data_IF_107244188799
#
_entry.id   IF_107244188799
#
_cell.length_a   1.000
_cell.length_b   1.000
_cell.length_c   1.000
_cell.angle_alpha   90.00
_cell.angle_beta   90.00
_cell.angle_gamma   90.00
#
_symmetry.space_group_name_H-M   'P 1'
#
loop_
_entity.id
_entity.type
_entity.pdbx_description
1 polymer ?
#
# COMPACT_ATOMS: atom_id res chain seq x y z
N UNK A 1 -21.01 -48.39 -47.81
CA UNK A 1 -21.67 -47.10 -47.18
C UNK A 1 -20.41 -46.86 -45.92
N UNK A 2 -18.84 -46.29 -45.98
CA UNK A 2 -18.42 -45.98 -45.34
C UNK A 2 -18.26 -44.47 -44.69
N UNK A 3 -18.49 -44.37 -43.47
CA UNK A 3 -18.39 -42.86 -43.08
C UNK A 3 -17.16 -42.70 -42.60
N UNK A 4 -16.59 -41.79 -42.69
CA UNK A 4 -15.16 -41.48 -42.20
C UNK A 4 -15.33 -39.80 -41.77
N UNK A 5 -15.00 -39.81 -40.03
CA UNK A 5 -15.45 -38.39 -39.33
C UNK A 5 -14.04 -37.83 -39.33
N UNK A 6 -13.97 -36.28 -40.01
CA UNK A 6 -12.97 -36.08 -39.73
C UNK A 6 -12.37 -35.36 -38.36
N UNK A 7 -11.29 -35.60 -37.90
CA UNK A 7 -10.93 -35.61 -36.89
C UNK A 7 -10.15 -34.06 -36.49
N UNK A 8 -10.93 -33.20 -35.82
CA UNK A 8 -10.76 -31.39 -35.69
C UNK A 8 -9.70 -31.25 -34.61
N UNK A 9 -8.49 -31.65 -34.75
CA UNK A 9 -7.13 -30.82 -33.72
C UNK A 9 -7.61 -29.43 -33.44
N UNK A 10 -7.46 -29.87 -31.87
CA UNK A 10 -7.77 -28.18 -31.33
C UNK A 10 -6.31 -27.65 -30.72
N UNK A 11 -6.11 -26.57 -31.54
CA UNK A 11 -5.01 -26.09 -31.20
C UNK A 11 -5.28 -25.07 -29.77
N UNK A 12 -5.07 -25.52 -28.62
CA UNK A 12 -5.10 -25.05 -27.72
C UNK A 12 -3.76 -24.15 -27.18
N UNK A 13 -4.17 -22.35 -27.80
CA UNK A 13 -3.37 -21.88 -27.21
C UNK A 13 -3.02 -21.18 -25.94
N UNK A 14 -2.01 -21.85 -25.43
CA UNK A 14 -1.27 -21.52 -24.47
C UNK A 14 -0.76 -20.01 -24.02
N UNK A 15 -1.18 -19.04 -23.30
CA UNK A 15 -1.16 -17.94 -23.12
C UNK A 15 -0.10 -17.81 -22.15
N UNK A 16 1.30 -17.76 -21.90
CA UNK A 16 2.06 -18.12 -21.15
C UNK A 16 2.23 -16.41 -20.27
N UNK A 17 1.35 -16.11 -19.57
CA UNK A 17 1.43 -15.27 -18.02
C UNK A 17 2.46 -14.62 -18.00
N UNK A 18 3.38 -13.52 -18.46
CA UNK A 18 4.70 -13.00 -17.93
C UNK A 18 4.16 -12.40 -16.63
N UNK A 19 4.62 -13.75 -15.25
CA UNK A 19 4.42 -13.19 -14.47
C UNK A 19 5.35 -11.60 -14.33
N UNK A 20 4.85 -10.91 -13.60
CA UNK A 20 5.12 -9.37 -13.56
C UNK A 20 6.26 -9.64 -12.36
N UNK A 21 7.59 -9.42 -12.35
CA UNK A 21 8.77 -9.62 -11.44
C UNK A 21 8.36 -8.60 -10.59
N UNK A 22 8.71 -8.80 -9.09
CA UNK A 22 8.57 -7.42 -8.31
C UNK A 22 9.33 -6.49 -8.10
N UNK A 23 9.36 -5.52 -7.83
CA UNK A 23 10.44 -4.28 -7.74
C UNK A 23 10.83 -4.02 -6.34
N UNK A 24 12.04 -3.64 -6.33
CA UNK A 24 12.38 -3.10 -5.13
C UNK A 24 12.04 -1.47 -5.29
N UNK A 25 12.06 -0.73 -4.00
CA UNK A 25 11.88 0.53 -4.17
C UNK A 25 12.28 1.09 -2.71
N UNK A 26 13.45 1.69 -3.28
CA UNK A 26 14.09 2.39 -2.21
C UNK A 26 14.31 3.96 -1.99
N UNK A 27 14.85 4.17 -1.03
CA UNK A 27 14.58 5.74 -0.72
C UNK A 27 13.80 6.39 -0.19
N UNK A 28 12.53 5.77 0.27
CA UNK A 28 11.07 6.00 0.38
C UNK A 28 11.00 6.87 1.63
N UNK A 29 10.47 7.93 1.91
CA UNK A 29 10.04 8.79 2.62
C UNK A 29 8.62 7.88 3.09
N UNK A 30 8.28 8.00 4.31
CA UNK A 30 7.12 7.36 4.81
C UNK A 30 6.73 8.62 6.02
N UNK A 31 5.77 8.93 6.06
CA UNK A 31 5.16 9.37 6.85
C UNK A 31 3.67 8.50 7.45
N UNK A 32 2.80 9.33 7.97
CA UNK A 32 1.82 8.30 8.66
C UNK A 32 0.40 9.58 8.40
N UNK A 33 -0.81 9.28 8.65
CA UNK A 33 -2.35 10.48 8.21
C UNK A 33 -2.88 9.37 8.69
N UNK A 34 -4.13 10.12 9.16
CA UNK A 34 -5.25 9.59 10.38
C UNK A 34 -6.76 10.56 10.35
N UNK A 35 -7.91 10.21 10.76
CA UNK A 35 -8.64 11.06 10.76
C UNK A 35 -9.33 12.55 11.11
N UNK A 36 -7.87 12.39 11.99
CA UNK A 36 -7.71 13.82 12.66
C UNK A 36 -7.05 15.19 11.20
N UNK A 37 -6.05 15.00 10.97
CA UNK A 37 -5.54 15.34 9.94
C UNK A 37 -5.67 15.55 8.07
N UNK A 38 -6.28 14.29 8.04
CA UNK A 38 -7.04 14.29 6.80
C UNK A 38 -7.77 15.32 6.57
N UNK A 39 -7.51 15.61 5.21
CA UNK A 39 -7.81 17.30 4.47
C UNK A 39 -9.16 17.18 3.49
N UNK A 40 -10.25 17.38 3.84
CA UNK A 40 -11.20 17.94 5.76
C UNK A 40 -11.11 16.58 6.66
N UNK A 41 -10.92 16.44 7.96
CA UNK A 41 -11.11 15.51 8.80
C UNK A 41 -12.30 14.58 8.21
N UNK A 42 -11.53 12.93 8.43
CA UNK A 42 -12.21 12.28 7.72
C UNK A 42 -11.74 10.88 7.25
N UNK A 43 -12.13 10.21 6.71
CA UNK A 43 -12.09 8.86 5.98
C UNK A 43 -11.87 9.19 4.41
N UNK A 44 -12.45 10.18 3.67
CA UNK A 44 -12.22 10.64 2.86
C UNK A 44 -11.12 10.09 1.75
N UNK A 45 -11.12 9.67 0.85
CA UNK A 45 -9.82 10.02 -0.10
C UNK A 45 -10.18 10.11 -1.47
N UNK A 46 -8.91 10.22 -2.23
CA UNK A 46 -9.43 11.03 -3.64
C UNK A 46 -9.74 9.90 -4.69
N UNK A 47 -9.34 8.05 -4.48
CA UNK A 47 -9.58 7.49 -5.68
C UNK A 47 -10.63 6.45 -5.51
N UNK A 48 -11.76 5.70 -5.57
CA UNK A 48 -12.55 4.98 -5.08
C UNK A 48 -11.81 3.32 -5.91
N UNK A 49 -11.31 2.43 -5.50
CA UNK A 49 -10.77 0.84 -5.64
C UNK A 49 -11.75 0.40 -5.00
N UNK A 50 -12.87 0.15 -4.55
CA UNK A 50 -14.32 -0.73 -4.98
C UNK A 50 -14.32 -0.60 -3.27
N UNK A 51 -14.11 0.00 -2.38
CA UNK A 51 -14.47 0.88 -1.04
C UNK A 51 -15.06 1.66 -0.76
N UNK A 52 -15.86 2.67 -1.78
CA UNK A 52 -16.58 4.13 -1.82
C UNK A 52 -16.21 5.14 -0.88
N UNK A 53 -14.57 5.76 -1.76
CA UNK A 53 -13.94 6.49 -1.22
C UNK A 53 -13.58 7.11 -0.28
N UNK A 54 -13.66 5.65 0.72
CA UNK A 54 -13.04 5.92 2.04
C UNK A 54 -11.77 4.84 1.96
N UNK A 55 -11.12 5.90 3.41
CA UNK A 55 -9.69 5.19 3.50
C UNK A 55 -10.06 3.67 3.99
N UNK A 56 -9.06 3.27 4.69
CA UNK A 56 -8.81 1.92 5.48
C UNK A 56 -8.17 0.52 5.08
N UNK A 57 -8.93 -0.33 5.56
CA UNK A 57 -8.50 -1.74 5.05
C UNK A 57 -7.37 -2.60 6.43
N UNK A 58 -7.32 -3.83 6.54
CA UNK A 58 -6.61 -4.66 7.20
C UNK A 58 -4.66 -4.60 6.74
N UNK A 59 -4.55 -4.33 5.97
CA UNK A 59 -2.87 -4.56 5.39
C UNK A 59 -2.98 -5.72 4.43
N UNK A 60 -3.80 -6.58 4.71
CA UNK A 60 -3.84 -7.75 3.69
C UNK A 60 -3.87 -7.83 1.97
N UNK A 61 -3.56 -8.50 1.14
CA UNK A 61 -3.50 -8.66 0.05
C UNK A 61 -4.56 -8.57 -0.79
N UNK A 62 -5.91 -8.75 -0.21
CA UNK A 62 -7.28 -8.71 -0.89
C UNK A 62 -7.95 -7.60 0.14
N UNK A 63 -7.43 -6.68 1.34
CA UNK A 63 -7.94 -5.59 1.93
C UNK A 63 -6.80 -5.08 2.26
N UNK A 64 -5.81 -4.35 1.28
CA UNK A 64 -4.77 -3.51 1.64
C UNK A 64 -5.03 -2.15 1.69
N UNK A 65 -3.84 -1.72 3.16
CA UNK A 65 -4.41 -0.32 3.80
C UNK A 65 -4.32 0.26 2.87
N UNK A 66 -4.90 1.69 3.21
CA UNK A 66 -4.82 2.63 2.48
C UNK A 66 -3.56 3.29 2.50
N UNK A 67 -3.08 4.19 1.46
CA UNK A 67 -1.93 5.07 1.22
C UNK A 67 -1.81 6.48 0.14
N UNK A 68 -1.75 7.48 0.73
CA UNK A 68 -1.64 8.89 -0.23
C UNK A 68 -0.27 8.64 -0.76
N UNK A 69 0.05 9.43 -1.87
CA UNK A 69 0.82 9.63 -2.16
C UNK A 69 1.22 10.74 -3.62
N UNK A 70 1.96 11.00 -4.06
CA UNK A 70 1.95 12.28 -5.25
C UNK A 70 1.33 11.59 -6.65
N UNK A 71 0.56 12.72 -7.30
CA UNK A 71 -0.06 11.73 -8.89
C UNK A 71 1.14 11.50 -9.32
N UNK A 72 1.11 10.70 -10.24
CA UNK A 72 2.37 9.79 -11.09
C UNK A 72 3.62 9.15 -10.46
N UNK A 73 3.78 9.56 -9.27
CA UNK A 73 4.54 8.65 -8.84
C UNK A 73 3.86 6.85 -8.53
N UNK A 74 2.52 6.71 -8.29
CA UNK A 74 1.89 5.52 -8.40
C UNK A 74 0.84 5.67 -9.21
N UNK A 75 0.51 4.30 -9.45
CA UNK A 75 -0.78 4.31 -10.43
C UNK A 75 -2.04 4.32 -9.46
N UNK A 76 -3.09 4.84 -9.84
CA UNK A 76 -4.31 4.60 -8.85
C UNK A 76 -4.57 3.17 -8.94
N UNK A 77 -5.03 3.06 -7.25
CA UNK A 77 -5.01 1.34 -7.07
C UNK A 77 -4.09 0.39 -7.25
N UNK A 78 -2.68 0.91 -6.86
CA UNK A 78 -1.64 0.46 -7.32
C UNK A 78 -1.47 -0.40 -6.16
N UNK A 79 -1.50 -1.40 -5.77
CA UNK A 79 -1.08 -2.36 -4.95
C UNK A 79 0.70 -2.62 -4.06
N UNK A 80 1.32 -2.27 -3.41
CA UNK A 80 2.23 -2.37 -2.97
C UNK A 80 2.88 -3.05 -1.74
N UNK A 81 3.90 -3.66 -1.50
CA UNK A 81 4.10 -4.21 -0.21
C UNK A 81 5.12 -3.30 0.56
N UNK A 82 4.64 -3.00 1.81
CA UNK A 82 5.72 -3.05 2.98
C UNK A 82 6.14 -3.14 3.93
N UNK A 83 7.50 -3.46 3.68
CA UNK A 83 7.92 -4.07 4.67
C UNK A 83 7.88 -3.46 5.96
N UNK A 84 8.27 -2.13 6.45
CA UNK A 84 8.15 -1.15 7.62
C UNK A 84 7.32 -1.67 8.59
N UNK A 85 6.01 -1.86 7.80
CA UNK A 85 4.49 -1.93 9.08
C UNK A 85 3.83 -3.57 8.39
N UNK A 86 4.48 -4.41 7.50
CA UNK A 86 4.58 -6.02 7.05
C UNK A 86 2.79 -5.76 6.98
N UNK A 87 2.82 -4.63 5.53
CA UNK A 87 0.91 -4.61 5.31
C UNK A 87 1.27 -4.51 3.80
N UNK A 88 0.43 -5.18 2.85
CA UNK A 88 -0.08 -4.63 1.81
C UNK A 88 -0.89 -3.22 1.55
N UNK A 89 -0.21 -1.94 0.65
CA UNK A 89 -0.86 -0.72 0.77
C UNK A 89 -1.26 -0.37 -0.67
N UNK A 90 -2.54 -0.21 -0.72
CA UNK A 90 -2.94 0.76 -1.58
C UNK A 90 -3.25 2.39 -2.08
N UNK A 91 -2.80 2.61 -3.15
CA UNK A 91 -2.69 3.90 -3.81
C UNK A 91 -4.07 4.35 -3.74
N UNK A 92 -4.39 5.14 -3.17
CA UNK A 92 -6.26 5.74 -2.75
C UNK A 92 -6.21 7.01 -2.62
N UNK A 93 -5.19 7.47 -2.21
CA UNK A 93 -5.49 8.96 -1.88
C UNK A 93 -4.55 9.94 -2.49
N UNK A 94 -4.81 11.61 -2.33
CA UNK A 94 -3.80 12.19 -2.62
C UNK A 94 -3.19 12.90 -1.44
N UNK A 95 -1.60 13.32 -1.13
CA UNK A 95 -1.10 13.91 -0.29
C UNK A 95 -0.20 15.15 -0.88
N UNK A 96 -0.59 16.38 -0.05
CA UNK A 96 0.42 17.55 -0.64
C UNK A 96 1.47 17.79 -0.38
N UNK A 97 1.88 17.62 0.41
CA UNK A 97 3.70 17.16 1.01
C UNK A 97 4.14 16.10 0.09
N UNK A 98 3.62 15.45 -0.05
CA UNK A 98 4.01 13.61 -1.11
C UNK A 98 4.10 14.57 -2.35
N UNK A 99 2.99 15.63 -3.13
CA UNK A 99 3.11 16.06 -4.17
C UNK A 99 4.49 16.92 -4.61
N UNK A 100 4.71 18.34 -3.10
CA UNK A 100 5.40 18.82 -3.32
C UNK A 100 6.69 18.61 -3.13
N UNK A 101 7.26 17.35 -2.07
CA UNK A 101 8.42 16.26 -2.56
C UNK A 101 8.42 15.75 -3.91
N UNK A 102 7.44 15.03 -4.81
CA UNK A 102 7.65 15.02 -5.84
C UNK A 102 7.82 16.10 -7.20
N UNK A 103 7.66 17.19 -6.88
CA UNK A 103 7.82 18.06 -7.60
C UNK A 103 9.16 18.76 -7.55
N UNK A 104 9.80 18.30 -6.56
CA UNK A 104 11.06 19.21 -5.81
C UNK A 104 11.94 17.65 -5.91
N UNK A 105 12.38 17.35 -7.34
CA UNK A 105 13.12 16.28 -7.69
C UNK A 105 12.92 14.59 -7.53
N UNK A 106 11.56 14.46 -7.97
CA UNK A 106 11.17 13.41 -7.57
C UNK A 106 11.77 12.63 -6.05
N UNK A 107 11.37 13.52 -5.44
CA UNK A 107 11.23 12.78 -3.44
C UNK A 107 10.41 11.88 -3.16
N UNK A 108 10.60 10.25 -3.16
CA UNK A 108 9.73 9.73 -2.72
C UNK A 108 8.81 9.30 -1.66
N UNK A 109 7.90 9.63 -2.22
CA UNK A 109 7.20 9.57 -0.24
C UNK A 109 5.64 8.86 -0.70
N UNK A 110 5.57 8.29 0.79
CA UNK A 110 3.83 7.84 1.00
C UNK A 110 3.33 8.16 2.40
N UNK A 111 2.14 8.45 2.26
CA UNK A 111 1.70 8.56 3.52
C UNK A 111 0.53 7.83 4.50
N UNK A 112 0.93 7.05 5.34
CA UNK A 112 -0.20 5.71 5.63
C UNK A 112 -1.03 5.54 6.32
N UNK A 113 -2.63 5.49 6.02
CA UNK A 113 -3.81 6.02 7.32
C UNK A 113 -3.48 5.04 8.21
N UNK A 114 -3.41 5.38 9.50
CA UNK A 114 -2.99 5.02 10.51
C UNK A 114 -4.42 4.04 11.45
N UNK A 115 -5.74 4.26 10.89
CA UNK A 115 -6.78 3.65 12.29
C UNK A 115 -8.10 4.03 11.29
N UNK A 116 -9.30 4.22 12.51
CA UNK A 116 -10.56 4.16 12.04
C UNK A 116 -11.23 5.29 10.82
N UNK A 117 -11.97 5.04 10.33
CA UNK A 117 -12.99 5.50 9.78
C UNK A 117 -14.01 6.20 10.15
N UNK A 118 -14.50 5.98 11.66
CA UNK A 118 -15.22 6.83 12.26
C UNK A 118 -14.85 7.82 13.66
N UNK A 119 -13.86 6.89 14.05
CA UNK A 119 -13.15 7.73 15.44
C UNK A 119 -12.27 8.80 14.86
N UNK A 120 -12.08 9.83 15.39
CA UNK A 120 -11.65 11.07 15.20
C UNK A 120 -10.36 11.17 16.44
N UNK A 121 -9.48 10.41 16.29
CA UNK A 121 -8.34 10.00 17.71
C UNK A 121 -7.57 11.52 17.90
N UNK A 122 -8.11 12.56 17.30
CA UNK A 122 -7.33 14.31 17.64
C UNK A 122 -5.78 13.79 17.77
N UNK A 123 -5.04 15.35 18.73
CA UNK A 123 -3.58 14.83 18.43
C UNK A 123 -2.94 13.74 19.28
N UNK A 124 -3.85 12.60 20.03
CA UNK A 124 -2.86 11.23 20.73
C UNK A 124 -2.78 9.86 19.03
N UNK A 125 -4.00 10.41 17.85
CA UNK A 125 -3.69 10.14 16.58
C UNK A 125 -2.38 10.53 16.21
N UNK A 126 -2.67 12.44 16.10
CA UNK A 126 -1.06 12.91 15.41
C UNK A 126 0.02 12.41 16.15
N UNK A 127 0.13 12.43 17.54
CA UNK A 127 0.87 11.82 18.19
C UNK A 127 1.39 10.55 18.01
N UNK A 128 0.56 9.69 17.21
CA UNK A 128 1.00 8.32 17.11
C UNK A 128 1.89 8.23 15.45
N UNK A 129 1.34 9.23 14.43
CA UNK A 129 1.91 9.28 13.31
C UNK A 129 3.22 9.79 13.37
N UNK A 130 3.78 10.41 13.96
CA UNK A 130 4.48 11.10 14.45
C UNK A 130 5.55 10.36 14.66
N UNK A 131 5.16 9.61 16.04
CA UNK A 131 5.80 8.24 16.65
C UNK A 131 6.10 7.16 15.92
N UNK A 132 5.42 7.01 14.46
CA UNK A 132 5.72 5.49 13.61
C UNK A 132 6.16 6.57 12.26
N UNK A 133 6.73 7.69 12.20
CA UNK A 133 7.75 8.03 11.26
C UNK A 133 8.79 7.82 11.02
N UNK A 134 9.29 6.48 10.47
CA UNK A 134 11.06 6.52 10.29
C UNK A 134 11.74 7.90 9.59
N UNK A 135 13.06 8.01 9.93
CA UNK A 135 14.01 8.61 8.87
C UNK A 135 13.52 9.32 7.92
N UNK A 136 13.64 10.09 7.03
CA UNK A 136 13.36 10.25 5.70
C UNK A 136 14.38 9.53 4.94
N UNK A 137 13.78 9.00 3.98
CA UNK A 137 14.15 8.28 2.98
C UNK A 137 14.89 7.20 3.07
N UNK A 138 14.51 6.53 4.11
CA UNK A 138 15.14 5.58 4.99
C UNK A 138 14.13 3.98 4.60
N UNK A 139 13.22 3.87 3.84
CA UNK A 139 12.53 2.45 3.65
C UNK A 139 12.60 2.34 2.69
N UNK A 140 12.39 0.80 2.59
CA UNK A 140 12.00 0.18 0.33
C UNK A 140 10.53 -0.44 0.70
N UNK A 141 10.22 -0.27 -0.54
CA UNK A 141 8.90 -0.55 -0.53
C UNK A 141 9.16 -1.81 -1.78
N UNK A 142 8.49 -3.04 -1.45
CA UNK A 142 8.19 -4.09 -2.59
C UNK A 142 6.85 -3.69 -4.06
N UNK A 143 6.93 -2.90 -5.39
CA UNK A 143 5.98 -2.34 -6.00
C UNK A 143 5.60 -4.23 -6.92
N UNK A 144 4.43 -4.75 -7.00
CA UNK A 144 3.92 -6.32 -7.79
C UNK A 144 4.77 -7.07 -6.85
N UNK A 145 4.21 -6.96 -5.22
CA UNK A 145 4.19 -7.78 -4.59
C UNK A 145 3.84 -9.31 -4.84
N UNK A 146 4.27 -10.35 -4.28
CA UNK A 146 3.64 -11.72 -4.36
C UNK A 146 2.37 -11.61 -2.77
N UNK A 147 1.35 -12.47 -3.65
CA UNK A 147 0.11 -11.84 -2.47
C UNK A 147 -0.21 -13.38 -1.44
N UNK A 148 0.98 -13.77 -1.23
CA UNK A 148 1.78 -14.30 0.39
C UNK A 148 2.69 -13.97 1.24
N UNK A 149 2.89 -12.36 1.16
CA UNK A 149 4.02 -12.10 2.05
C UNK A 149 3.22 -12.31 3.08
N UNK A 150 4.24 -11.96 4.41
CA UNK A 150 4.11 -11.98 5.73
C UNK A 150 2.81 -10.95 5.88
N UNK A 151 2.15 -11.02 7.19
CA UNK A 151 0.96 -9.37 7.55
C UNK A 151 1.13 -9.51 8.75
N UNK A 152 0.79 -8.30 9.17
CA UNK A 152 0.67 -8.01 10.54
C UNK A 152 -0.36 -7.22 10.01
N UNK A 153 -1.89 -7.64 10.92
CA UNK A 153 -3.34 -7.10 10.67
C UNK A 153 -3.57 -5.61 11.91
N UNK A 154 -2.11 -5.98 12.30
CA UNK A 154 -2.83 -5.05 13.64
C UNK A 154 -3.31 -3.68 13.55
N UNK A 155 -4.07 -2.74 13.24
CA UNK A 155 -4.29 -0.99 13.20
C UNK A 155 -2.90 -0.20 14.16
N UNK A 156 -2.67 0.41 13.15
CA UNK A 156 -1.51 1.54 13.67
C UNK A 156 -1.98 2.62 14.63
N UNK A 157 -3.17 2.77 14.89
CA UNK A 157 -3.66 3.38 15.56
C UNK A 157 -4.93 2.83 16.27
N UNK A 158 -5.29 2.39 17.79
CA UNK A 158 -6.84 1.80 17.94
C UNK A 158 -6.70 2.36 19.38
N UNK A 159 -8.09 2.88 19.77
CA UNK A 159 -8.56 3.02 21.56
C UNK A 159 -7.70 3.59 22.04
N UNK A 160 -7.32 4.65 21.24
CA UNK A 160 -6.25 5.81 21.60
C UNK A 160 -4.90 5.47 21.66
N UNK A 161 -4.44 4.00 21.68
CA UNK A 161 -3.32 3.27 21.62
C UNK A 161 -2.81 3.35 19.92
N UNK A 162 -1.33 4.08 20.37
CA UNK A 162 -0.62 3.74 18.86
C UNK A 162 0.86 2.49 19.71
N UNK A 163 0.79 1.66 18.11
CA UNK A 163 0.95 0.23 17.91
C UNK A 163 2.56 0.32 17.69
N UNK A 164 3.16 1.09 17.74
CA UNK A 164 5.06 1.21 17.48
C UNK A 164 5.50 -0.34 17.52
N UNK A 165 5.00 -0.88 18.58
CA UNK A 165 5.46 -2.19 19.07
C UNK A 165 4.98 -3.38 17.58
N UNK A 166 4.43 -2.79 16.48
CA UNK A 166 4.24 -3.45 15.51
C UNK A 166 5.13 -2.71 14.01
N UNK A 167 6.17 -1.88 14.30
CA UNK A 167 6.88 -1.43 13.09
C UNK A 167 7.82 -2.36 12.94
N UNK A 168 8.30 -2.61 12.20
CA UNK A 168 9.48 -3.94 11.77
C UNK A 168 10.77 -3.06 10.93
N UNK A 169 11.43 -2.64 11.65
CA UNK A 169 12.61 -1.96 11.10
C UNK A 169 14.28 -2.64 10.92
N UNK A 170 14.03 -3.89 10.97
CA UNK A 170 15.21 -4.45 10.90
C UNK A 170 15.01 -5.97 10.16
N UNK A 171 13.75 -5.23 8.97
CA UNK A 171 13.49 -6.46 7.79
C UNK A 171 14.54 -6.36 6.71
N UNK A 172 14.93 -8.04 6.55
CA UNK A 172 15.72 -7.66 5.19
C UNK A 172 14.75 -7.43 3.27
N UNK A 173 15.27 -6.77 2.71
CA UNK A 173 14.61 -6.55 1.55
C UNK A 173 14.00 -7.69 0.87
N UNK A 174 15.14 -8.12 0.82
CA UNK A 174 15.50 -9.73 -0.49
C UNK A 174 14.49 -10.55 0.10
N UNK A 175 14.37 -10.78 1.34
CA UNK A 175 12.63 -11.62 1.76
C UNK A 175 11.59 -11.22 1.30
N UNK A 176 11.29 -9.94 0.32
CA UNK A 176 9.72 -9.80 0.20
C UNK A 176 9.80 -9.33 -1.11
N UNK A 177 11.24 -9.58 -1.86
CA UNK A 177 10.94 -9.66 -3.75
C UNK A 177 12.56 -10.84 -3.90
N UNK A 178 12.31 -12.07 -4.40
CA UNK A 178 13.05 -13.04 -4.22
C UNK A 178 12.91 -12.89 -6.29
N UNK A 179 14.00 -12.77 -6.80
CA UNK A 179 14.21 -13.27 -8.40
C UNK A 179 14.53 -14.34 -9.08
#
# INVERSE_FOLDING_TARGET
MHCTLPALIALASFSIGVAADCTKMGYMTHTFYGYPDNDPPGPAIAYDCGRGFSAGGTGTYNDPLTFASAEGEFEPCEVIYDPYTRKYLRYEDYCQACTDDWANGKIRHLDVWTGSTTVNGGDTQIQCENDLTPAENSQTIVRKPASNLPVDTTALFANGKCHTDHIYDDYDINDYCSH
#
